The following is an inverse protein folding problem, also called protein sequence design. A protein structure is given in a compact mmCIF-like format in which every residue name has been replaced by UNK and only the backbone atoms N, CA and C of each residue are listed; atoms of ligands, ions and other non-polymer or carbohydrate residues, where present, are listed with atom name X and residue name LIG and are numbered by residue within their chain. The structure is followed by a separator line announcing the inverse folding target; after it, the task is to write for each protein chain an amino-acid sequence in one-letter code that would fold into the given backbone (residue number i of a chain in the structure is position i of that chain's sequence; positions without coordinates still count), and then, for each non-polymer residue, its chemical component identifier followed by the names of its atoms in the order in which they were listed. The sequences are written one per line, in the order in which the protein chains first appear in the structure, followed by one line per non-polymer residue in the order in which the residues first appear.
data_IF_977811347095
#
_entry.id   IF_977811347095
#
_cell.length_a   1.000
_cell.length_b   1.000
_cell.length_c   1.000
_cell.angle_alpha   90.00
_cell.angle_beta   90.00
_cell.angle_gamma   90.00
#
_symmetry.space_group_name_H-M   'P 1'
#
loop_
_entity.id
_entity.type
_entity.pdbx_description
1 polymer ?
#
# COMPACT_ATOMS: atom_id res chain seq x y z
N UNK A 1 -37.28 37.52 -16.44
CA UNK A 1 -36.06 36.87 -17.03
C UNK A 1 -34.99 36.44 -15.83
N UNK A 2 -35.02 35.45 -15.14
CA UNK A 2 -34.30 34.86 -13.77
C UNK A 2 -33.55 33.51 -14.44
N UNK A 3 -32.50 33.58 -14.47
CA UNK A 3 -31.18 33.01 -14.80
C UNK A 3 -30.83 32.04 -13.58
N UNK A 4 -31.01 30.81 -13.55
CA UNK A 4 -30.57 30.48 -12.48
C UNK A 4 -28.77 30.14 -12.66
N UNK A 5 -28.06 29.96 -11.89
CA UNK A 5 -26.31 29.69 -12.15
C UNK A 5 -26.43 28.20 -12.44
N UNK A 6 -26.00 27.28 -13.29
CA UNK A 6 -25.56 25.72 -13.58
C UNK A 6 -24.19 25.68 -12.77
N UNK A 7 -24.43 25.26 -11.85
CA UNK A 7 -23.13 24.56 -10.93
C UNK A 7 -22.25 23.82 -12.03
N UNK A 8 -20.85 23.98 -11.38
CA UNK A 8 -19.75 22.85 -12.19
C UNK A 8 -20.00 21.56 -12.39
N UNK A 9 -20.63 21.16 -13.09
CA UNK A 9 -21.04 19.43 -14.17
C UNK A 9 -19.51 19.03 -14.18
N UNK A 10 -18.83 18.26 -13.06
CA UNK A 10 -17.60 17.86 -12.87
C UNK A 10 -17.68 16.48 -12.19
N UNK A 11 -17.03 15.86 -12.33
CA UNK A 11 -17.35 14.56 -11.94
C UNK A 11 -16.25 14.78 -10.21
N UNK A 12 -17.33 14.74 -9.28
CA UNK A 12 -16.20 14.46 -8.02
C UNK A 12 -15.52 13.26 -7.79
N UNK A 13 -14.25 13.70 -8.08
CA UNK A 13 -13.18 12.68 -7.30
C UNK A 13 -13.01 13.09 -5.90
N UNK A 14 -13.80 12.19 -5.13
CA UNK A 14 -13.57 11.59 -3.94
C UNK A 14 -12.35 11.15 -3.50
N UNK A 15 -11.10 12.01 -3.25
CA UNK A 15 -10.25 11.35 -2.43
C UNK A 15 -10.63 11.15 -1.05
N UNK A 16 -10.62 9.25 -1.52
CA UNK A 16 -10.63 8.57 -0.14
C UNK A 16 -9.52 8.54 0.73
N UNK A 17 -9.01 9.51 1.59
CA UNK A 17 -7.91 9.42 2.43
C UNK A 17 -8.34 8.29 3.40
N UNK A 18 -7.77 7.00 2.69
CA UNK A 18 -7.46 5.89 4.39
C UNK A 18 -6.42 6.35 5.51
N UNK A 19 -7.26 6.26 6.91
CA UNK A 19 -6.47 6.77 8.11
C UNK A 19 -4.98 5.47 7.93
N UNK A 20 -4.10 5.98 8.11
CA UNK A 20 -2.82 5.73 8.35
C UNK A 20 -2.48 4.94 9.77
N UNK A 21 -2.37 3.20 9.96
CA UNK A 21 -2.44 3.18 11.25
C UNK A 21 -0.90 3.54 11.69
N UNK A 22 -0.06 3.81 10.81
CA UNK A 22 1.35 3.85 11.35
C UNK A 22 2.46 4.69 10.49
N UNK A 23 3.58 4.90 10.78
CA UNK A 23 4.42 5.86 10.14
C UNK A 23 5.32 4.47 8.79
N UNK A 24 5.25 5.24 8.12
CA UNK A 24 6.18 4.21 7.09
C UNK A 24 7.55 4.52 7.25
N UNK A 25 7.84 5.53 7.79
CA UNK A 25 9.20 5.90 7.83
C UNK A 25 9.87 6.65 6.30
N UNK A 26 11.13 5.93 6.52
CA UNK A 26 11.52 6.37 4.16
C UNK A 26 11.15 5.31 4.15
N UNK A 27 10.79 5.38 2.96
CA UNK A 27 10.06 4.86 1.89
C UNK A 27 11.10 4.25 0.60
N UNK A 28 11.36 3.31 0.34
CA UNK A 28 12.26 2.87 -0.74
C UNK A 28 11.92 1.76 -1.39
N UNK A 29 11.96 1.33 -2.66
CA UNK A 29 11.72 0.40 -3.64
C UNK A 29 12.70 -0.14 -4.41
N UNK A 30 12.98 -1.07 -4.61
CA UNK A 30 13.82 -2.12 -5.15
C UNK A 30 13.67 -1.73 -6.76
N UNK A 31 14.66 -1.49 -7.77
CA UNK A 31 13.97 -1.42 -9.29
C UNK A 31 13.53 -2.25 -9.98
N UNK A 32 13.71 -3.66 -9.20
CA UNK A 32 12.94 -4.62 -9.97
C UNK A 32 11.72 -4.78 -9.57
N UNK A 33 11.23 -4.82 -8.34
CA UNK A 33 9.83 -4.38 -7.89
C UNK A 33 9.30 -2.86 -8.29
N UNK A 34 9.87 -1.93 -9.27
CA UNK A 34 9.54 -0.69 -9.56
C UNK A 34 9.16 -1.07 -11.42
N UNK A 35 9.92 -2.17 -12.02
CA UNK A 35 9.83 -2.66 -12.94
C UNK A 35 8.79 -3.28 -13.36
N UNK A 36 8.36 -3.96 -12.36
CA UNK A 36 7.20 -5.20 -12.18
C UNK A 36 6.28 -4.48 -12.24
N UNK A 37 6.10 -3.55 -11.24
CA UNK A 37 5.05 -2.57 -10.74
C UNK A 37 4.35 -1.51 -12.43
N UNK A 38 5.52 -1.29 -13.01
CA UNK A 38 5.36 -0.17 -14.29
C UNK A 38 4.74 -0.85 -15.23
N UNK A 39 4.97 -2.69 -15.64
CA UNK A 39 5.07 -3.36 -16.89
C UNK A 39 3.25 -4.12 -16.30
N UNK A 40 3.69 -4.05 -15.14
CA UNK A 40 1.48 -4.31 -14.53
C UNK A 40 0.89 -3.16 -14.72
N UNK A 41 1.14 -1.79 -15.14
CA UNK A 41 0.48 -0.86 -15.00
C UNK A 41 -0.10 -0.45 -13.37
N UNK A 42 0.51 -0.70 -12.66
CA UNK A 42 -0.25 -0.48 -10.97
C UNK A 42 1.03 1.00 -10.14
N UNK A 43 0.45 1.67 -9.82
CA UNK A 43 0.93 2.47 -9.25
C UNK A 43 1.42 2.12 -7.68
N UNK A 44 2.67 2.44 -7.27
CA UNK A 44 3.53 1.72 -6.09
C UNK A 44 2.45 2.43 -4.78
N UNK A 45 2.13 3.88 -5.13
CA UNK A 45 1.59 4.63 -4.13
C UNK A 45 -0.19 3.73 -3.60
N UNK A 46 -0.64 2.81 -4.38
CA UNK A 46 -1.78 2.67 -4.27
C UNK A 46 -1.53 1.12 -2.79
N UNK A 47 -0.41 0.21 -3.08
CA UNK A 47 -0.36 -0.18 -2.48
C UNK A 47 0.47 -0.02 -0.58
N UNK A 48 1.34 0.63 -0.67
CA UNK A 48 1.89 1.62 0.21
C UNK A 48 1.01 2.04 0.92
N UNK A 49 -0.52 2.88 0.32
CA UNK A 49 -1.53 3.48 1.13
C UNK A 49 -2.29 2.15 1.59
N UNK A 50 -2.74 0.65 1.42
CA UNK A 50 -3.34 -0.44 1.67
C UNK A 50 -2.49 -0.64 2.92
N UNK A 51 -0.73 -1.10 2.47
CA UNK A 51 0.09 -1.58 3.96
C UNK A 51 0.02 -0.57 4.75
N UNK A 52 -0.19 1.11 4.78
CA UNK A 52 -0.22 1.48 6.32
C UNK A 52 -1.46 1.54 6.25
N UNK A 53 -2.79 1.36 6.03
CA UNK A 53 -3.98 1.26 6.49
C UNK A 53 -4.32 -0.12 7.35
N UNK A 54 -3.08 -1.03 7.73
CA UNK A 54 -3.09 -2.45 7.71
C UNK A 54 -4.37 -3.17 7.00
N UNK A 55 -4.26 -3.08 5.25
CA UNK A 55 -4.58 -4.33 4.83
C UNK A 55 -3.34 -4.65 4.17
N UNK A 56 -3.49 -6.02 4.85
CA UNK A 56 -1.88 -7.12 4.71
C UNK A 56 -2.01 -7.30 2.91
N UNK A 57 -3.31 -7.43 1.80
CA UNK A 57 -3.52 -7.87 1.02
C UNK A 57 -3.70 -9.46 0.91
N UNK A 58 -2.79 -10.36 -0.15
CA UNK A 58 -2.91 -12.38 -0.30
C UNK A 58 -2.20 -12.83 0.82
N UNK A 59 -1.93 -12.99 2.10
CA UNK A 59 -1.22 -12.89 3.53
C UNK A 59 -2.71 -13.95 3.49
N UNK A 60 -2.15 -15.05 4.70
CA UNK A 60 -3.30 -16.00 5.16
C UNK A 60 -3.66 -15.13 6.32
N UNK A 61 -4.58 -15.47 6.90
CA UNK A 61 -5.44 -15.36 7.98
C UNK A 61 -4.45 -15.05 9.24
N UNK A 62 -3.87 -16.05 9.31
CA UNK A 62 -2.99 -16.16 10.32
C UNK A 62 -1.53 -15.00 10.85
N UNK A 63 -1.45 -14.80 9.12
CA UNK A 63 0.13 -13.76 9.02
C UNK A 63 -0.88 -12.49 8.92
N UNK A 64 -2.09 -12.09 8.46
CA UNK A 64 -2.68 -11.05 9.00
C UNK A 64 -2.53 -10.88 10.51
N UNK A 65 -3.23 -11.62 11.23
CA UNK A 65 -3.11 -11.69 12.77
C UNK A 65 -1.60 -11.02 13.25
N UNK A 66 -0.61 -11.88 12.30
CA UNK A 66 0.82 -11.92 13.16
C UNK A 66 0.90 -10.29 13.13
N UNK A 67 0.51 -9.79 11.56
CA UNK A 67 0.79 -8.04 11.47
C UNK A 67 0.11 -7.19 12.68
N UNK A 68 -0.97 -7.18 12.91
CA UNK A 68 -2.00 -7.04 13.50
C UNK A 68 -1.60 -6.84 15.37
N UNK A 69 -0.72 -8.26 15.29
CA UNK A 69 -0.12 -8.05 16.81
C UNK A 69 1.13 -7.44 16.80
N UNK A 70 1.78 -7.67 15.78
CA UNK A 70 2.99 -6.95 15.34
C UNK A 70 3.25 -5.14 15.47
N UNK A 71 2.02 -4.32 14.76
CA UNK A 71 1.42 -3.55 14.70
C UNK A 71 1.44 -2.99 16.50
N UNK A 72 0.94 -3.64 17.02
CA UNK A 72 1.21 -3.42 18.85
C UNK A 72 2.47 -3.12 19.44
N UNK A 73 3.11 -4.82 19.43
CA UNK A 73 4.41 -5.26 20.10
C UNK A 73 5.46 -4.33 19.03
N UNK A 74 5.36 -3.95 18.18
CA UNK A 74 6.42 -2.67 17.35
C UNK A 74 7.62 -3.57 16.71
N UNK A 75 6.59 -4.64 16.27
CA UNK A 75 7.74 -5.62 15.17
C UNK A 75 7.35 -5.79 14.00
N UNK A 76 8.24 -6.10 12.85
CA UNK A 76 8.66 -6.02 11.43
C UNK A 76 6.85 -6.28 10.96
N UNK A 77 6.64 -5.74 9.94
CA UNK A 77 5.31 -5.63 8.98
C UNK A 77 5.79 -6.48 7.43
N UNK A 78 4.75 -6.79 7.29
CA UNK A 78 4.42 -7.82 6.32
C UNK A 78 3.57 -7.42 5.43
N UNK A 79 3.40 -6.58 3.91
CA UNK A 79 2.10 -7.04 3.45
C UNK A 79 2.73 -7.98 1.86
N UNK A 80 1.27 -8.41 1.30
CA UNK A 80 1.58 -8.82 -0.15
C UNK A 80 0.60 -8.77 -0.98
N UNK A 81 0.91 -8.19 -2.18
CA UNK A 81 -0.15 -7.82 -3.49
C UNK A 81 0.31 -8.43 -4.48
N UNK A 82 -0.73 -8.85 -5.02
CA UNK A 82 -1.12 -9.74 -6.68
C UNK A 82 -1.23 -8.26 -7.25
N UNK A 83 0.23 -7.88 -8.14
CA UNK A 83 0.29 -6.90 -9.23
C UNK A 83 -0.35 -7.22 -10.63
N UNK A 84 0.26 -8.80 -11.05
CA UNK A 84 -0.27 -9.13 -11.96
C UNK A 84 -0.55 -10.98 -12.06
N UNK A 85 -0.81 -11.69 -13.19
CA UNK A 85 -0.84 -13.30 -12.63
C UNK A 85 0.30 -13.59 -12.25
N UNK A 86 0.31 -14.30 -11.09
CA UNK A 86 1.72 -14.99 -10.57
C UNK A 86 2.98 -13.76 -9.90
N UNK A 87 2.74 -12.73 -10.35
CA UNK A 87 3.71 -11.52 -10.14
C UNK A 87 2.57 -10.77 -8.93
N UNK A 88 4.04 -10.78 -7.59
CA UNK A 88 3.58 -9.94 -6.31
C UNK A 88 4.87 -9.68 -6.30
N UNK A 89 4.10 -8.01 -5.18
CA UNK A 89 5.01 -6.76 -4.56
C UNK A 89 5.02 -7.38 -2.98
N UNK A 90 6.24 -7.44 -2.54
CA UNK A 90 6.41 -7.73 -0.91
C UNK A 90 6.70 -6.17 -0.51
N UNK A 91 5.31 -5.82 0.77
CA UNK A 91 5.89 -4.60 1.44
C UNK A 91 5.98 -4.75 2.88
N UNK A 92 7.21 -4.73 3.23
CA UNK A 92 7.90 -4.34 4.44
C UNK A 92 7.94 -3.24 5.27
N UNK A 93 7.47 -3.09 6.41
CA UNK A 93 8.15 -2.19 7.71
C UNK A 93 9.01 -2.31 8.44
N UNK A 94 9.91 -2.23 8.61
CA UNK A 94 10.93 -2.49 9.73
C UNK A 94 10.39 -1.93 11.22
N UNK A 95 10.58 -3.24 12.50
CA UNK A 95 10.46 -3.25 13.73
C UNK A 95 9.94 -1.18 14.08
N UNK A 96 11.00 -1.02 14.09
CA UNK A 96 10.98 0.73 14.36
C UNK A 96 10.42 1.74 13.65
N UNK A 97 9.86 1.04 12.47
CA UNK A 97 9.16 2.26 11.28
C UNK A 97 10.04 2.81 10.87
N UNK A 98 11.48 2.46 10.92
CA UNK A 98 12.28 3.47 10.61
C UNK A 98 12.15 3.51 8.56
N UNK A 99 12.06 2.48 8.05
CA UNK A 99 11.80 1.97 6.48
C UNK A 99 10.89 1.01 6.35
N UNK A 100 9.93 1.56 5.07
CA UNK A 100 9.27 0.48 4.46
C UNK A 100 9.94 0.80 3.17
N UNK A 101 10.09 -1.00 2.79
CA UNK A 101 10.32 -1.50 1.46
C UNK A 101 9.16 -2.08 0.52
N UNK A 102 9.50 -1.69 -0.87
CA UNK A 102 8.81 -2.51 -1.56
C UNK A 102 9.73 -2.91 -2.14
N UNK A 103 9.53 -4.66 -2.96
CA UNK A 103 10.24 -5.53 -3.11
C UNK A 103 9.24 -6.50 -3.79
N UNK A 104 10.20 -7.07 -4.39
CA UNK A 104 9.50 -8.38 -5.15
C UNK A 104 10.00 -9.72 -4.19
N UNK A 105 9.26 -10.86 -3.94
CA UNK A 105 9.34 -11.83 -2.87
C UNK A 105 10.82 -12.75 -3.21
N UNK A 106 11.58 -12.77 -4.62
CA UNK A 106 12.49 -13.22 -4.49
C UNK A 106 13.80 -12.03 -3.91
N UNK A 107 13.77 -11.17 -3.95
CA UNK A 107 14.36 -10.32 -3.05
C UNK A 107 14.78 -10.19 -1.67
N UNK A 108 14.14 -10.65 -1.17
CA UNK A 108 14.19 -11.10 0.35
C UNK A 108 14.31 -12.44 0.80
#
# INVERSE_FOLDING_TARGET
MHQTPMGPTGPAFTLSITPQKFSPGQIVSTPAALEAMEAAGCLPIRFLARHLSGDWGSVCPEDAALNDAALLAGDRLLSVYEIAPEVRIWIVTEADRSVTTLLLPEEY
#
